data_IF_123324023646
#
_entry.id   IF_123324023646
#
_cell.length_a   1.000
_cell.length_b   1.000
_cell.length_c   1.000
_cell.angle_alpha   90.00
_cell.angle_beta   90.00
_cell.angle_gamma   90.00
#
_symmetry.space_group_name_H-M   'P 1'
#
loop_
_entity.id
_entity.type
_entity.pdbx_description
1 polymer ?
#
# COMPACT_ATOMS: atom_id res chain seq x y z
N UNK A 1 0.01 90.06 31.77
CA UNK A 1 -0.95 89.66 32.25
C UNK A 1 -1.59 88.73 30.58
N UNK A 2 -1.38 87.66 30.61
CA UNK A 2 -1.65 87.09 29.11
C UNK A 2 -2.67 85.94 29.83
N UNK A 3 -3.78 85.53 29.05
CA UNK A 3 -4.75 84.55 29.66
C UNK A 3 -4.56 82.79 29.65
N UNK A 4 -4.66 82.19 30.54
CA UNK A 4 -4.39 81.11 30.43
C UNK A 4 -6.08 80.39 29.66
N UNK A 5 -6.01 80.06 28.11
CA UNK A 5 -6.62 79.45 27.33
C UNK A 5 -7.19 77.81 27.78
N UNK A 6 -8.62 78.21 28.52
CA UNK A 6 -9.94 76.96 29.21
C UNK A 6 -9.45 76.13 27.85
N UNK A 7 -9.13 75.11 28.31
CA UNK A 7 -9.20 73.61 26.88
C UNK A 7 -11.05 73.35 27.43
N UNK A 8 -12.36 73.52 26.89
CA UNK A 8 -13.42 73.12 26.92
C UNK A 8 -13.23 71.55 27.58
N UNK A 9 -14.21 71.86 28.06
CA UNK A 9 -14.66 70.42 29.14
C UNK A 9 -15.19 69.05 28.00
N UNK A 10 -15.68 69.50 26.97
CA UNK A 10 -16.58 68.74 25.56
C UNK A 10 -15.43 68.54 24.63
N UNK A 11 -14.48 69.33 24.29
CA UNK A 11 -13.31 68.78 23.36
C UNK A 11 -13.04 67.65 23.75
N UNK A 12 -12.22 67.37 25.40
CA UNK A 12 -11.96 66.50 26.11
C UNK A 12 -12.65 64.99 26.25
N UNK A 13 -13.86 65.39 25.95
CA UNK A 13 -14.68 64.13 25.95
C UNK A 13 -15.05 64.19 24.28
N UNK A 14 -15.09 64.56 23.84
CA UNK A 14 -14.82 63.78 21.82
C UNK A 14 -14.19 63.17 21.26
N UNK A 15 -12.37 63.73 22.25
CA UNK A 15 -11.41 62.53 22.26
C UNK A 15 -11.27 61.16 22.93
N UNK A 16 -12.05 61.13 24.06
CA UNK A 16 -12.29 60.40 24.86
C UNK A 16 -13.29 59.42 24.24
N UNK A 17 -14.13 60.10 23.89
CA UNK A 17 -15.16 58.63 23.01
C UNK A 17 -14.80 58.53 21.42
N UNK A 18 -13.76 59.11 21.15
CA UNK A 18 -13.08 58.79 19.64
C UNK A 18 -12.07 57.48 19.87
N UNK A 19 -11.26 57.38 21.17
CA UNK A 19 -10.46 56.25 21.55
C UNK A 19 -11.04 55.34 22.24
N UNK A 20 -12.13 55.40 22.69
CA UNK A 20 -12.82 54.32 23.23
C UNK A 20 -13.86 53.80 22.32
N UNK A 21 -14.24 54.50 21.00
CA UNK A 21 -14.51 53.86 20.18
C UNK A 21 -13.40 52.88 19.24
N UNK A 22 -12.30 52.95 19.05
CA UNK A 22 -11.17 52.23 18.36
C UNK A 22 -10.59 50.91 19.28
N UNK A 23 -10.42 51.30 20.59
CA UNK A 23 -9.60 49.74 21.23
C UNK A 23 -11.02 49.07 21.64
N UNK A 24 -12.40 48.95 21.55
CA UNK A 24 -13.62 48.20 22.05
C UNK A 24 -14.22 47.39 20.24
N UNK A 25 -12.79 47.29 19.25
CA UNK A 25 -12.97 46.14 17.74
C UNK A 25 -12.27 45.16 17.79
N UNK A 26 -11.59 44.75 18.89
CA UNK A 26 -10.60 43.67 19.01
C UNK A 26 -11.11 43.06 19.96
N UNK A 27 -11.94 42.57 20.40
CA UNK A 27 -12.22 40.79 20.74
C UNK A 27 -13.14 40.14 20.13
N UNK A 28 -13.02 39.40 19.10
CA UNK A 28 -13.28 37.94 18.75
C UNK A 28 -15.21 37.99 18.96
N UNK A 29 -15.98 37.98 17.81
CA UNK A 29 -16.92 36.63 17.19
C UNK A 29 -16.83 36.61 16.05
N UNK A 30 -16.06 35.41 15.48
CA UNK A 30 -16.32 35.36 14.37
C UNK A 30 -17.70 34.36 13.68
N UNK A 31 -18.65 35.04 13.72
CA UNK A 31 -19.57 34.72 13.01
C UNK A 31 -19.48 33.84 11.60
N UNK A 32 -20.15 32.88 11.95
CA UNK A 32 -20.02 32.04 10.33
C UNK A 32 -18.80 31.45 10.01
N UNK A 33 -17.61 30.67 11.15
CA UNK A 33 -16.89 29.63 10.39
C UNK A 33 -17.92 28.42 10.71
N UNK A 34 -18.67 27.73 9.76
CA UNK A 34 -19.01 26.97 9.54
C UNK A 34 -18.74 25.53 10.31
N UNK A 35 -18.64 24.97 11.81
CA UNK A 35 -18.10 23.77 12.31
C UNK A 35 -17.26 22.85 10.98
N UNK A 36 -15.79 22.64 11.38
CA UNK A 36 -15.65 21.58 10.58
C UNK A 36 -16.04 20.55 10.40
N UNK A 37 -16.45 19.58 9.62
CA UNK A 37 -16.98 18.28 9.91
C UNK A 37 -16.26 17.97 10.65
N UNK A 38 -14.83 17.59 10.48
CA UNK A 38 -13.97 16.83 11.16
C UNK A 38 -14.33 17.19 12.83
N UNK A 39 -14.39 18.60 12.98
CA UNK A 39 -14.58 19.05 14.42
C UNK A 39 -15.74 18.38 15.24
N UNK A 40 -16.95 18.79 14.22
CA UNK A 40 -18.33 17.86 14.28
C UNK A 40 -18.10 16.70 14.59
N UNK A 41 -17.52 15.45 14.17
CA UNK A 41 -17.26 14.51 14.86
C UNK A 41 -16.69 14.24 15.72
N UNK A 42 -15.41 14.66 16.19
CA UNK A 42 -14.56 15.13 17.14
C UNK A 42 -15.83 14.65 18.72
N UNK A 43 -16.22 16.45 18.16
CA UNK A 43 -17.48 16.61 19.52
C UNK A 43 -18.98 15.52 19.50
N UNK A 44 -18.70 14.81 18.68
CA UNK A 44 -19.93 13.54 19.09
C UNK A 44 -20.95 14.04 18.32
N UNK A 45 -21.17 15.03 17.43
CA UNK A 45 -22.39 15.52 16.71
C UNK A 45 -23.22 14.69 15.60
N UNK A 46 -22.11 13.70 15.63
CA UNK A 46 -22.76 12.41 14.76
C UNK A 46 -23.39 11.71 15.37
N UNK A 47 -23.56 11.24 16.57
CA UNK A 47 -24.10 10.26 17.43
C UNK A 47 -25.28 10.71 17.59
N UNK A 48 -25.83 12.24 17.64
CA UNK A 48 -27.01 12.98 17.49
C UNK A 48 -28.29 12.39 16.21
N UNK A 49 -29.69 12.54 17.04
CA UNK A 49 -30.70 11.20 16.91
C UNK A 49 -31.08 12.51 15.51
N UNK A 50 -31.24 13.34 14.96
CA UNK A 50 -31.29 14.17 13.95
C UNK A 50 -29.97 14.02 12.72
N UNK A 51 -28.69 14.12 13.24
CA UNK A 51 -27.77 13.68 12.11
C UNK A 51 -27.74 12.39 11.91
N UNK A 52 -28.31 11.25 12.45
CA UNK A 52 -28.37 10.02 11.85
C UNK A 52 -29.40 9.98 10.93
N UNK A 53 -30.58 10.19 11.59
CA UNK A 53 -31.70 10.07 10.53
C UNK A 53 -31.95 10.79 9.12
N UNK A 54 -30.49 11.65 9.10
CA UNK A 54 -30.34 12.27 7.73
C UNK A 54 -29.63 12.37 7.05
N UNK A 55 -28.76 10.97 7.50
CA UNK A 55 -27.45 10.25 7.39
C UNK A 55 -27.55 8.81 7.16
N UNK A 56 -28.77 8.56 7.33
CA UNK A 56 -29.35 6.70 7.58
C UNK A 56 -28.52 6.23 6.14
N UNK A 57 -28.62 6.02 5.09
CA UNK A 57 -28.60 5.60 3.83
C UNK A 57 -26.93 5.87 3.71
N UNK A 58 -26.08 6.56 4.42
CA UNK A 58 -24.92 7.12 4.48
C UNK A 58 -23.81 5.68 5.45
N UNK A 59 -24.69 5.71 6.65
CA UNK A 59 -24.78 5.00 7.62
C UNK A 59 -24.51 3.35 7.50
N UNK A 60 -25.50 2.77 6.58
CA UNK A 60 -25.73 1.59 6.22
C UNK A 60 -24.82 1.30 5.03
N UNK A 61 -24.32 2.25 4.36
CA UNK A 61 -22.99 2.22 3.67
C UNK A 61 -21.70 1.72 4.24
N UNK A 62 -21.63 2.46 5.51
CA UNK A 62 -20.48 2.20 6.31
C UNK A 62 -20.49 1.15 6.88
N UNK A 63 -21.60 0.40 7.24
CA UNK A 63 -22.11 -0.81 7.77
C UNK A 63 -21.84 -1.77 6.94
N UNK A 64 -21.99 -1.77 5.70
CA UNK A 64 -22.02 -2.47 4.21
C UNK A 64 -20.49 -2.75 4.22
N UNK A 65 -19.75 -1.62 3.70
CA UNK A 65 -18.26 -1.67 4.03
C UNK A 65 -17.33 -1.94 5.02
N UNK A 66 -18.03 -2.18 6.09
CA UNK A 66 -17.30 -3.00 7.34
C UNK A 66 -17.37 -4.43 7.04
N UNK A 67 -18.69 -4.95 6.52
CA UNK A 67 -18.72 -6.39 6.79
C UNK A 67 -18.19 -6.62 5.52
N UNK A 68 -17.89 -6.28 4.43
CA UNK A 68 -16.96 -6.20 3.50
C UNK A 68 -15.37 -6.39 3.70
N UNK A 69 -15.08 -5.58 4.69
CA UNK A 69 -13.49 -5.83 5.43
C UNK A 69 -13.76 -6.97 6.01
N UNK A 70 -14.23 -7.16 6.66
CA UNK A 70 -14.50 -8.43 7.54
C UNK A 70 -14.04 -9.81 6.39
N UNK A 71 -15.40 -9.76 5.55
CA UNK A 71 -15.76 -10.92 4.62
C UNK A 71 -14.05 -11.39 3.97
N UNK A 72 -13.43 -10.13 3.41
CA UNK A 72 -12.19 -10.07 2.52
C UNK A 72 -10.80 -10.55 3.79
N UNK A 73 -10.96 -9.96 4.88
CA UNK A 73 -10.36 -10.59 6.35
C UNK A 73 -10.19 -12.22 5.89
N UNK A 74 -11.02 -12.66 6.02
CA UNK A 74 -11.40 -14.30 6.12
C UNK A 74 -10.49 -14.63 4.88
N UNK A 75 -11.18 -14.47 3.32
CA UNK A 75 -10.57 -14.84 2.27
C UNK A 75 -9.10 -14.71 2.65
N UNK A 76 -8.44 -13.52 3.15
CA UNK A 76 -6.96 -14.07 3.20
C UNK A 76 -5.91 -15.12 3.43
N UNK A 77 -6.80 -15.34 4.99
CA UNK A 77 -6.62 -16.42 5.52
C UNK A 77 -6.31 -17.78 5.07
N UNK A 78 -7.08 -18.15 4.09
CA UNK A 78 -7.57 -19.22 3.21
C UNK A 78 -6.71 -19.35 2.27
N UNK A 79 -6.83 -17.78 1.96
CA UNK A 79 -5.46 -17.91 0.48
C UNK A 79 -4.19 -18.15 0.73
N UNK A 80 -3.72 -17.33 1.66
CA UNK A 80 -2.28 -17.86 2.37
C UNK A 80 -1.99 -19.21 2.94
N UNK A 81 -3.03 -19.89 3.55
CA UNK A 81 -2.60 -21.46 3.63
C UNK A 81 -3.27 -22.21 2.26
N UNK A 82 -3.66 -22.28 1.37
CA UNK A 82 -3.13 -22.50 0.23
C UNK A 82 -2.45 -22.34 -0.76
N UNK A 83 -1.54 -21.03 -0.40
CA UNK A 83 -0.84 -20.62 -1.85
C UNK A 83 0.93 -21.54 -0.55
N UNK A 84 0.72 -21.25 0.80
CA UNK A 84 1.70 -22.44 1.58
C UNK A 84 1.60 -23.31 1.25
N UNK A 85 0.49 -24.37 1.06
CA UNK A 85 0.61 -25.54 0.56
C UNK A 85 0.88 -26.11 -0.86
N UNK A 86 0.31 -25.08 -1.53
CA UNK A 86 0.92 -25.37 -3.17
C UNK A 86 2.24 -24.93 -3.10
N UNK A 87 3.05 -24.43 -2.57
CA UNK A 87 4.45 -24.01 -2.72
C UNK A 87 5.17 -25.07 -2.29
N UNK A 88 4.52 -26.36 -0.83
CA UNK A 88 5.12 -27.15 -0.72
C UNK A 88 5.33 -28.75 -1.48
N UNK A 89 4.29 -28.51 -1.70
CA UNK A 89 3.81 -29.24 -3.29
C UNK A 89 4.92 -29.58 -4.55
N UNK A 90 4.68 -28.01 -4.70
CA UNK A 90 6.31 -27.42 -5.64
C UNK A 90 7.46 -27.98 -5.63
N UNK A 91 7.25 -27.61 -4.07
CA UNK A 91 8.91 -28.11 -3.67
C UNK A 91 8.92 -29.57 -3.34
N UNK A 92 8.12 -29.97 -3.01
CA UNK A 92 8.32 -31.88 -3.18
C UNK A 92 8.48 -32.03 -4.63
N UNK A 93 7.68 -32.00 -5.71
CA UNK A 93 7.81 -32.58 -7.20
C UNK A 93 9.01 -31.94 -7.84
N UNK A 94 9.64 -30.93 -7.20
CA UNK A 94 10.92 -30.05 -7.43
C UNK A 94 11.95 -31.08 -6.92
N UNK A 95 12.13 -31.71 -5.76
CA UNK A 95 13.00 -32.48 -5.28
C UNK A 95 13.05 -33.87 -5.89
N UNK A 96 11.90 -34.37 -6.28
CA UNK A 96 11.33 -35.73 -7.19
C UNK A 96 12.14 -35.33 -8.48
N UNK A 97 11.77 -34.58 -8.90
CA UNK A 97 12.25 -33.90 -10.92
C UNK A 97 13.72 -33.76 -10.27
N UNK A 98 14.91 -33.39 -9.28
CA UNK A 98 16.33 -33.05 -9.65
C UNK A 98 16.51 -34.73 -9.17
N UNK A 99 15.82 -35.84 -7.94
CA UNK A 99 16.62 -37.21 -7.98
C UNK A 99 16.39 -37.95 -9.07
N UNK A 100 15.21 -37.99 -10.00
CA UNK A 100 15.47 -38.45 -10.93
C UNK A 100 15.99 -38.30 -12.19
N UNK A 101 16.32 -36.79 -12.22
CA UNK A 101 17.16 -35.86 -13.09
C UNK A 101 18.55 -36.97 -12.72
N UNK A 102 19.24 -36.31 -11.51
CA UNK A 102 20.54 -37.11 -10.83
C UNK A 102 20.42 -38.51 -11.26
N UNK A 103 19.88 -39.37 -11.05
CA UNK A 103 19.76 -40.74 -11.07
C UNK A 103 19.57 -40.90 -12.88
N UNK A 104 19.22 -40.32 -13.46
CA UNK A 104 19.75 -40.28 -15.13
C UNK A 104 20.42 -40.10 -15.59
N UNK A 105 21.50 -38.88 -15.14
CA UNK A 105 22.35 -37.94 -15.11
C UNK A 105 23.89 -39.15 -14.84
N UNK A 106 23.53 -39.96 -13.56
CA UNK A 106 24.53 -40.68 -12.96
C UNK A 106 24.71 -42.38 -13.97
N UNK A 107 23.54 -42.66 -14.59
CA UNK A 107 23.19 -43.71 -15.53
C UNK A 107 24.08 -43.43 -16.67
N UNK A 108 23.81 -42.57 -17.23
CA UNK A 108 24.08 -41.72 -18.47
C UNK A 108 25.36 -41.14 -18.73
N UNK A 109 26.21 -41.73 -17.17
CA UNK A 109 27.57 -40.68 -17.02
C UNK A 109 28.49 -41.52 -18.33
N UNK A 110 29.39 -41.00 -18.64
CA UNK A 110 30.17 -41.27 -20.03
C UNK A 110 31.04 -43.22 -19.56
N UNK A 111 31.56 -42.95 -18.40
CA UNK A 111 31.90 -43.98 -17.60
C UNK A 111 31.45 -45.21 -17.66
N UNK A 112 29.86 -44.89 -17.14
CA UNK A 112 29.29 -46.02 -16.86
C UNK A 112 28.43 -46.69 -18.02
N UNK A 113 28.61 -45.87 -19.29
CA UNK A 113 27.94 -46.14 -20.69
C UNK A 113 28.86 -46.68 -21.22
N UNK A 114 30.44 -46.36 -21.25
CA UNK A 114 31.41 -47.81 -21.65
C UNK A 114 31.39 -48.96 -21.11
N UNK A 115 31.18 -49.05 -19.69
CA UNK A 115 30.77 -50.31 -19.33
C UNK A 115 29.90 -51.15 -19.18
N UNK A 116 28.99 -50.34 -19.67
CA UNK A 116 27.72 -51.40 -19.91
C UNK A 116 27.46 -51.76 -21.17
N UNK A 117 28.40 -51.04 -22.08
CA UNK A 117 28.43 -51.37 -23.64
C UNK A 117 29.58 -51.67 -24.03
N UNK A 118 30.39 -52.27 -23.55
CA UNK A 118 31.12 -53.00 -23.28
C UNK A 118 31.01 -54.80 -24.00
N UNK A 119 30.12 -55.14 -23.45
CA UNK A 119 29.92 -56.39 -23.69
C UNK A 119 29.12 -56.57 -24.65
N UNK A 120 28.38 -55.30 -25.42
CA UNK A 120 28.20 -55.56 -27.18
C UNK A 120 28.97 -55.13 -27.69
N UNK A 121 30.41 -54.92 -27.35
CA UNK A 121 31.53 -54.97 -28.87
C UNK A 121 31.89 -53.59 -28.80
N UNK A 122 30.93 -52.53 -28.30
CA UNK A 122 30.68 -51.15 -28.63
C UNK A 122 31.78 -50.32 -27.89
N UNK A 123 33.04 -49.49 -28.59
CA UNK A 123 34.12 -48.56 -27.89
C UNK A 123 33.53 -47.43 -28.30
N UNK A 124 34.17 -46.49 -27.38
CA UNK A 124 33.81 -44.90 -27.51
C UNK A 124 35.05 -44.47 -28.61
N UNK A 125 34.99 -43.82 -29.52
CA UNK A 125 35.79 -43.11 -30.14
C UNK A 125 36.18 -41.77 -29.35
N UNK A 126 37.25 -42.25 -30.02
CA UNK A 126 38.67 -41.17 -28.57
C UNK A 126 38.75 -40.00 -30.04
N UNK A 127 38.67 -40.21 -31.00
CA UNK A 127 38.90 -39.45 -32.71
C UNK A 127 38.27 -38.53 -32.28
N UNK A 128 39.00 -36.95 -32.70
CA UNK A 128 38.26 -35.65 -33.11
C UNK A 128 37.27 -35.96 -34.15
N UNK A 129 36.14 -35.52 -34.23
CA UNK A 129 35.58 -35.02 -35.58
C UNK A 129 36.20 -34.74 -36.59
N UNK A 130 36.42 -35.02 -37.76
CA UNK A 130 37.18 -34.71 -39.07
C UNK A 130 35.92 -33.73 -40.19
N UNK A 131 36.07 -33.05 -39.77
CA UNK A 131 35.12 -31.66 -40.76
C UNK A 131 35.43 -31.71 -42.06
N UNK A 132 34.48 -32.22 -43.39
CA UNK A 132 34.93 -32.25 -44.65
C UNK A 132 34.75 -31.04 -45.21
N UNK A 133 35.35 -30.18 -45.19
CA UNK A 133 34.77 -29.43 -46.18
C UNK A 133 35.31 -29.07 -47.54
N UNK A 134 34.27 -29.08 -48.44
CA UNK A 134 34.07 -28.93 -49.94
C UNK A 134 35.04 -27.73 -50.41
N UNK A 135 36.14 -27.67 -50.89
CA UNK A 135 36.66 -26.47 -51.85
C UNK A 135 35.69 -25.79 -53.51
N UNK A 136 35.39 -24.96 -53.18
CA UNK A 136 34.35 -24.14 -54.32
C UNK A 136 35.48 -24.04 -55.11
N UNK A 137 35.54 -24.74 -56.17
CA UNK A 137 36.35 -24.24 -57.77
C UNK A 137 35.28 -23.18 -57.94
N UNK A 138 36.37 -22.14 -58.42
CA UNK A 138 35.99 -20.53 -58.96
C UNK A 138 35.26 -21.05 -60.40
#
# INVERSE_FOLDING_TARGET
MAENEYIDKEVAEEAAKKVAQKVKKTKSKPKNAKPNAFTQILNGDFLTREFVLNNLNFIFFIIFLLLLIVGKGYYGKQLSKDVDKTQKELDEMTADYIESKAKMEEVTRRYRLVEKLGPKGLKETQNKTKVIRLKKEN
#
